data_IF_481586411711
#
_entry.id   IF_481586411711
#
_cell.length_a   1.000
_cell.length_b   1.000
_cell.length_c   1.000
_cell.angle_alpha   90.00
_cell.angle_beta   90.00
_cell.angle_gamma   90.00
#
_symmetry.space_group_name_H-M   'P 1'
#
loop_
_entity.id
_entity.type
_entity.pdbx_description
1 polymer ?
#
# COMPACT_ATOMS: atom_id res chain seq x y z
N UNK A 1 -25.64 -10.38 -44.82
CA UNK A 1 -24.77 -11.21 -44.44
C UNK A 1 -23.41 -10.38 -44.79
N UNK A 2 -22.87 -10.06 -45.54
CA UNK A 2 -21.10 -9.12 -44.84
C UNK A 2 -21.19 -8.25 -43.70
N UNK A 3 -21.97 -7.80 -43.22
CA UNK A 3 -21.90 -6.83 -42.42
C UNK A 3 -21.92 -7.30 -40.82
N UNK A 4 -22.81 -8.86 -40.98
CA UNK A 4 -22.69 -9.62 -39.79
C UNK A 4 -21.44 -10.34 -39.58
N UNK A 5 -20.80 -10.49 -40.72
CA UNK A 5 -19.24 -11.76 -40.49
C UNK A 5 -17.93 -10.57 -40.30
N UNK A 6 -18.31 -9.14 -40.64
CA UNK A 6 -17.43 -8.09 -40.25
C UNK A 6 -17.44 -7.72 -38.75
N UNK A 7 -18.71 -7.75 -38.19
CA UNK A 7 -18.67 -7.73 -36.61
C UNK A 7 -18.31 -8.97 -35.95
N UNK A 8 -18.43 -10.17 -36.72
CA UNK A 8 -17.67 -11.09 -35.85
C UNK A 8 -16.31 -11.51 -35.89
N UNK A 9 -15.87 -11.00 -36.94
CA UNK A 9 -14.47 -11.07 -37.25
C UNK A 9 -13.56 -9.76 -36.29
N UNK A 10 -14.24 -8.93 -36.23
CA UNK A 10 -13.54 -6.94 -35.27
C UNK A 10 -14.09 -8.21 -33.48
N UNK A 11 -14.80 -8.82 -33.28
CA UNK A 11 -14.98 -9.02 -32.08
C UNK A 11 -14.17 -10.27 -31.68
N UNK A 12 -14.03 -11.52 -32.99
CA UNK A 12 -12.76 -12.12 -32.34
C UNK A 12 -11.46 -11.78 -32.21
N UNK A 13 -11.17 -10.97 -33.05
CA UNK A 13 -10.18 -9.74 -33.33
C UNK A 13 -9.77 -9.24 -31.96
N UNK A 14 -10.92 -8.64 -31.66
CA UNK A 14 -10.47 -7.72 -30.06
C UNK A 14 -10.26 -8.95 -29.00
N UNK A 15 -10.95 -9.71 -29.53
CA UNK A 15 -11.22 -11.10 -28.05
C UNK A 15 -9.42 -11.73 -28.14
N UNK A 16 -8.63 -11.42 -29.36
CA UNK A 16 -7.93 -12.71 -29.63
C UNK A 16 -6.57 -11.40 -29.01
N UNK A 17 -6.86 -10.01 -29.25
CA UNK A 17 -5.87 -9.30 -28.98
C UNK A 17 -6.15 -9.07 -27.54
N UNK A 18 -7.01 -9.16 -27.10
CA UNK A 18 -7.21 -9.19 -25.42
C UNK A 18 -6.13 -10.18 -24.94
N UNK A 19 -6.74 -11.42 -25.09
CA UNK A 19 -6.27 -12.67 -24.80
C UNK A 19 -4.62 -12.21 -25.06
N UNK A 20 -4.43 -11.71 -26.29
CA UNK A 20 -2.83 -11.92 -26.40
C UNK A 20 -1.97 -10.60 -25.29
N UNK A 21 -2.65 -9.33 -25.14
CA UNK A 21 -2.06 -8.98 -23.87
C UNK A 21 -2.07 -9.44 -22.80
N UNK A 22 -3.22 -9.83 -22.56
CA UNK A 22 -3.36 -10.95 -21.11
C UNK A 22 -2.27 -11.85 -20.81
N UNK A 23 -2.06 -12.61 -22.00
CA UNK A 23 -1.03 -13.65 -21.80
C UNK A 23 0.01 -12.97 -22.09
N UNK A 24 0.85 -12.00 -22.38
CA UNK A 24 1.65 -11.55 -22.62
C UNK A 24 2.22 -10.44 -20.71
N UNK A 25 0.74 -10.15 -20.46
CA UNK A 25 0.97 -9.69 -18.97
C UNK A 25 1.33 -10.75 -18.37
N UNK A 26 1.13 -11.94 -18.39
CA UNK A 26 0.97 -13.21 -17.49
C UNK A 26 2.31 -13.59 -17.89
N UNK A 27 2.97 -13.56 -19.03
CA UNK A 27 4.00 -14.52 -19.27
C UNK A 27 5.33 -13.34 -18.54
N UNK A 28 5.28 -12.08 -18.90
CA UNK A 28 6.25 -10.71 -18.38
C UNK A 28 5.82 -10.92 -16.38
N UNK A 29 4.99 -11.64 -16.07
CA UNK A 29 4.82 -12.43 -14.96
C UNK A 29 5.70 -13.17 -14.10
N UNK A 30 6.12 -14.39 -15.08
CA UNK A 30 6.52 -15.55 -14.66
C UNK A 30 8.30 -15.60 -13.94
N UNK A 31 8.95 -14.74 -14.50
CA UNK A 31 10.34 -14.28 -14.57
C UNK A 31 10.88 -13.89 -13.35
N UNK A 32 10.17 -13.25 -12.62
CA UNK A 32 10.55 -12.29 -11.63
C UNK A 32 9.39 -11.65 -10.75
N UNK A 33 8.98 -12.70 -10.16
CA UNK A 33 7.99 -12.55 -8.80
C UNK A 33 8.58 -13.58 -7.57
N UNK A 34 10.32 -13.82 -7.80
CA UNK A 34 10.87 -13.97 -6.62
C UNK A 34 10.52 -13.42 -5.56
N UNK A 35 10.15 -14.43 -4.57
CA UNK A 35 10.40 -14.00 -3.04
C UNK A 35 11.62 -13.05 -2.60
N UNK A 36 11.49 -12.27 -2.30
CA UNK A 36 12.90 -11.45 -1.33
C UNK A 36 13.74 -12.24 -0.51
N UNK A 37 14.97 -11.78 -0.97
CA UNK A 37 16.01 -12.26 -0.10
C UNK A 37 15.82 -12.60 0.99
N UNK A 38 15.36 -13.70 1.95
CA UNK A 38 15.67 -13.85 3.22
C UNK A 38 16.86 -13.25 4.10
N UNK A 39 18.46 -13.01 3.25
CA UNK A 39 19.08 -12.63 3.59
C UNK A 39 19.45 -11.22 3.79
N UNK A 40 18.69 -10.73 3.07
CA UNK A 40 18.94 -9.21 2.62
C UNK A 40 18.90 -8.48 4.17
N UNK A 41 19.83 -7.48 4.44
CA UNK A 41 19.99 -7.12 5.66
C UNK A 41 18.63 -5.20 5.37
N UNK A 42 17.92 -5.70 6.50
CA UNK A 42 16.92 -4.46 6.52
C UNK A 42 17.33 -3.47 7.79
N UNK A 43 17.54 -2.03 7.67
CA UNK A 43 18.14 -1.60 8.20
C UNK A 43 17.08 -1.01 9.60
N UNK A 44 17.19 -0.83 10.68
CA UNK A 44 16.49 -0.71 11.67
C UNK A 44 16.10 0.35 12.17
N UNK A 45 15.42 1.29 12.75
CA UNK A 45 15.56 2.76 13.18
C UNK A 45 16.28 3.22 14.52
N UNK A 46 17.20 2.08 15.46
CA UNK A 46 17.78 2.42 16.08
C UNK A 46 19.30 2.23 14.62
N UNK A 47 19.29 1.88 14.37
CA UNK A 47 20.32 2.04 12.92
C UNK A 47 21.32 0.82 13.55
N UNK A 48 20.50 -0.22 13.75
CA UNK A 48 21.03 -2.02 13.82
C UNK A 48 20.37 -2.51 12.42
N UNK A 49 20.71 -3.56 12.04
CA UNK A 49 20.76 -4.35 10.71
C UNK A 49 19.92 -5.82 11.24
N UNK A 50 19.05 -5.86 10.90
CA UNK A 50 18.26 -7.68 11.11
C UNK A 50 18.28 -8.10 9.35
N UNK A 51 18.20 -9.44 9.47
CA UNK A 51 18.17 -9.99 8.32
C UNK A 51 16.29 -9.85 7.95
N UNK A 52 15.86 -10.23 5.86
CA UNK A 52 14.83 -10.34 6.51
C UNK A 52 14.35 -10.66 6.76
N UNK A 53 14.52 -12.74 6.83
CA UNK A 53 14.48 -13.50 7.50
C UNK A 53 14.25 -13.77 8.58
N UNK A 54 14.64 -12.92 9.72
CA UNK A 54 14.47 -12.84 11.29
C UNK A 54 13.26 -12.10 11.40
N UNK A 55 13.45 -10.36 10.63
CA UNK A 55 12.10 -9.72 10.57
C UNK A 55 10.72 -10.43 10.84
N UNK A 56 10.66 -11.76 9.65
CA UNK A 56 9.22 -11.91 9.13
C UNK A 56 9.03 -13.25 9.83
N UNK A 57 10.23 -13.89 10.55
CA UNK A 57 10.14 -15.11 11.09
C UNK A 57 8.37 -15.05 12.50
N UNK A 58 8.54 -14.75 13.28
CA UNK A 58 7.44 -13.96 14.04
C UNK A 58 6.11 -14.17 13.63
N UNK A 59 5.95 -13.48 12.23
CA UNK A 59 5.08 -13.77 11.60
C UNK A 59 4.38 -15.03 10.49
N UNK A 60 5.44 -16.00 10.16
CA UNK A 60 5.35 -17.48 9.69
C UNK A 60 4.81 -18.55 10.64
N UNK A 61 4.83 -18.49 11.78
CA UNK A 61 4.97 -19.64 12.11
C UNK A 61 3.51 -19.53 12.63
N UNK A 62 2.44 -18.87 12.53
CA UNK A 62 1.50 -18.59 13.21
C UNK A 62 0.81 -18.99 14.69
N UNK A 63 1.83 -18.96 15.02
CA UNK A 63 1.76 -18.67 17.24
C UNK A 63 1.54 -17.28 17.13
N UNK A 64 0.54 -16.98 17.47
CA UNK A 64 -0.04 -15.35 17.64
C UNK A 64 0.58 -14.31 16.92
N UNK A 65 -0.39 -14.09 15.43
CA UNK A 65 -0.50 -12.68 15.28
C UNK A 65 -0.22 -11.72 17.07
N UNK A 66 1.01 -10.86 17.07
CA UNK A 66 0.65 -9.86 18.24
C UNK A 66 -0.43 -9.21 18.19
N UNK A 67 -1.05 -9.30 19.66
CA UNK A 67 -2.51 -9.10 19.55
C UNK A 67 -2.14 -7.07 18.47
N UNK A 68 -3.29 -6.66 17.90
CA UNK A 68 -3.36 -5.45 17.40
C UNK A 68 -2.64 -4.49 18.55
N UNK A 69 -1.56 -3.73 18.44
CA UNK A 69 -1.34 -2.68 19.87
C UNK A 69 -2.68 -2.18 19.69
N UNK A 70 -2.82 -1.98 21.30
CA UNK A 70 -4.78 -1.70 21.92
C UNK A 70 -4.57 -0.28 21.04
N UNK A 71 -5.50 0.08 20.39
CA UNK A 71 -5.91 1.17 19.61
C UNK A 71 -5.42 2.25 20.38
N UNK A 72 -4.38 3.50 20.08
CA UNK A 72 -3.93 4.02 20.71
C UNK A 72 -4.93 4.89 21.81
N UNK A 73 -4.47 4.52 23.31
CA UNK A 73 -5.08 5.15 23.86
C UNK A 73 -6.21 6.46 23.86
N UNK A 74 -7.07 6.50 23.46
CA UNK A 74 -7.67 7.71 23.05
C UNK A 74 -7.49 9.27 24.37
N UNK A 75 -6.37 9.06 24.51
CA UNK A 75 -5.65 10.10 26.00
C UNK A 75 -5.55 11.49 24.72
N UNK A 76 -5.51 11.22 23.81
CA UNK A 76 -5.33 12.35 22.62
C UNK A 76 -7.23 13.14 22.41
N UNK A 77 -7.76 11.83 22.41
CA UNK A 77 -9.20 12.32 22.55
C UNK A 77 -10.07 13.24 23.29
N UNK A 78 -9.29 13.01 24.32
CA UNK A 78 -9.96 14.24 25.83
C UNK A 78 -9.98 15.58 25.01
N UNK A 79 -8.64 15.81 24.49
CA UNK A 79 -8.14 17.59 23.97
C UNK A 79 -9.38 17.68 22.59
N UNK A 80 -9.08 16.42 21.78
CA UNK A 80 -10.09 16.67 20.80
C UNK A 80 -11.50 16.77 20.99
N UNK A 81 -12.49 16.07 22.26
CA UNK A 81 -13.81 16.19 22.53
C UNK A 81 -13.91 17.27 23.39
N UNK A 82 -13.15 18.08 24.01
CA UNK A 82 -13.21 19.02 25.14
C UNK A 82 -12.92 20.53 23.67
N UNK A 83 -12.39 20.31 22.62
CA UNK A 83 -12.36 21.32 21.95
C UNK A 83 -13.42 21.50 20.71
N UNK A 84 -13.76 20.39 20.64
CA UNK A 84 -14.83 20.14 19.62
C UNK A 84 -16.58 20.79 20.35
N UNK A 85 -16.61 19.87 22.02
CA UNK A 85 -17.86 20.83 22.97
C UNK A 85 -17.30 22.41 23.35
N UNK A 86 -16.20 22.88 22.98
CA UNK A 86 -16.18 24.49 23.00
C UNK A 86 -16.59 24.79 21.90
N UNK A 87 -16.52 24.17 20.61
CA UNK A 87 -16.62 24.49 19.21
C UNK A 87 -18.32 24.53 19.16
N UNK A 88 -18.63 23.30 19.41
CA UNK A 88 -20.76 23.80 19.80
C UNK A 88 -21.33 24.72 20.42
N UNK A 89 -20.27 24.85 22.01
CA UNK A 89 -20.68 26.02 22.48
C UNK A 89 -20.49 27.42 21.81
N UNK A 90 -19.81 27.31 20.74
CA UNK A 90 -20.11 28.65 19.83
C UNK A 90 -18.79 29.77 20.48
N UNK A 91 -17.87 28.66 21.37
CA UNK A 91 -16.88 29.57 21.85
C UNK A 91 -15.14 29.84 21.09
N UNK A 92 -14.93 28.86 19.85
CA UNK A 92 -14.01 29.19 18.91
C UNK A 92 -14.46 29.55 18.09
N UNK A 93 -13.48 30.97 17.42
CA UNK A 93 -13.40 31.84 16.51
C UNK A 93 -13.02 30.86 14.84
N UNK A 94 -13.12 31.22 13.96
CA UNK A 94 -12.43 30.59 12.96
C UNK A 94 -10.73 30.42 12.45
N UNK A 95 -10.44 30.90 12.67
CA UNK A 95 -9.07 31.26 13.47
C UNK A 95 -8.66 30.49 14.85
N UNK A 96 -9.33 30.10 15.76
CA UNK A 96 -8.84 29.00 16.61
C UNK A 96 -8.75 27.65 16.33
N UNK A 97 -10.12 27.69 15.51
CA UNK A 97 -10.30 26.45 14.50
C UNK A 97 -9.06 26.24 13.48
N UNK A 98 -8.81 26.39 12.53
CA UNK A 98 -7.07 27.34 11.87
C UNK A 98 -6.37 26.81 12.90
N UNK A 99 -5.87 27.24 13.29
CA UNK A 99 -4.95 27.18 14.78
C UNK A 99 -4.58 25.87 15.19
N UNK A 100 -6.17 25.45 15.16
CA UNK A 100 -5.70 24.06 16.14
C UNK A 100 -5.67 23.22 15.21
N UNK A 101 -6.51 22.97 13.96
CA UNK A 101 -6.32 22.05 13.35
C UNK A 101 -4.61 21.96 12.66
N UNK A 102 -3.52 23.17 12.27
CA UNK A 102 -2.46 23.01 12.24
C UNK A 102 -1.65 22.69 13.17
N UNK A 103 -2.36 22.99 14.23
CA UNK A 103 -0.95 22.38 15.85
C UNK A 103 -1.81 20.79 15.37
N UNK A 104 -2.74 20.14 15.40
CA UNK A 104 -2.95 18.97 15.23
C UNK A 104 -2.51 18.38 14.19
N UNK A 105 -1.98 18.97 12.86
CA UNK A 105 -1.60 18.72 11.94
C UNK A 105 -0.09 18.09 12.06
N UNK A 106 0.69 19.52 12.41
CA UNK A 106 1.59 19.27 12.68
C UNK A 106 2.26 18.24 14.17
N UNK A 107 1.67 17.98 14.80
CA UNK A 107 1.54 16.56 15.65
C UNK A 107 1.59 15.80 14.73
N UNK A 108 0.51 15.24 14.32
CA UNK A 108 0.60 14.00 13.50
C UNK A 108 1.59 13.68 12.18
N UNK A 109 1.98 14.79 11.98
CA UNK A 109 3.24 15.46 10.98
C UNK A 109 4.26 14.95 11.41
N UNK A 110 4.74 15.00 13.01
CA UNK A 110 5.59 14.83 13.99
C UNK A 110 5.42 12.99 14.02
N UNK A 111 4.45 12.61 14.74
CA UNK A 111 3.90 11.20 14.94
C UNK A 111 4.21 10.44 13.62
N UNK A 112 3.71 10.97 12.78
CA UNK A 112 4.61 10.24 11.22
C UNK A 112 5.82 10.17 10.99
N UNK A 113 6.21 11.15 11.34
CA UNK A 113 8.26 10.84 11.60
C UNK A 113 9.08 10.69 12.29
N UNK A 114 7.67 10.07 13.54
CA UNK A 114 8.72 9.05 14.84
C UNK A 114 8.90 7.68 13.77
N UNK A 115 9.93 6.71 14.34
CA UNK A 115 10.19 5.89 14.05
C UNK A 115 9.29 4.70 14.00
N UNK A 116 9.06 3.56 13.66
CA UNK A 116 8.39 2.39 14.89
C UNK A 116 9.09 2.39 15.61
N UNK A 117 7.88 1.99 16.80
CA UNK A 117 8.18 1.82 18.06
C UNK A 117 8.13 -0.11 18.09
N UNK A 118 7.74 -0.76 17.16
CA UNK A 118 7.63 -2.51 17.35
C UNK A 118 8.02 -2.94 16.63
N UNK A 119 8.12 -4.28 16.23
CA UNK A 119 8.68 -5.10 15.10
C UNK A 119 7.77 -5.82 14.23
N UNK A 120 6.44 -4.42 13.55
CA UNK A 120 5.97 -5.46 12.96
C UNK A 120 6.28 -4.98 11.54
N UNK A 121 6.61 -5.92 10.94
CA UNK A 121 7.48 -5.40 9.48
C UNK A 121 6.53 -4.59 8.54
N UNK A 122 5.07 -4.79 8.17
CA UNK A 122 4.38 -3.27 7.76
C UNK A 122 4.73 -1.99 8.39
N UNK A 123 4.78 -1.69 9.36
CA UNK A 123 5.36 -0.51 9.92
C UNK A 123 6.22 0.04 9.47
N UNK A 124 7.58 -0.89 10.04
CA UNK A 124 8.93 -0.89 9.38
C UNK A 124 9.25 -0.63 7.54
N UNK A 125 8.16 -1.14 7.25
CA UNK A 125 8.13 -0.54 5.71
C UNK A 125 7.50 0.52 5.24
N UNK A 126 5.81 1.14 5.78
CA UNK A 126 5.65 1.99 5.98
C UNK A 126 7.01 3.30 5.95
N UNK A 127 7.95 2.96 7.48
CA UNK A 127 8.96 4.00 7.63
C UNK A 127 10.01 3.89 6.70
N UNK A 128 10.57 2.97 6.20
CA UNK A 128 11.56 2.52 4.96
C UNK A 128 11.06 3.21 3.62
N UNK A 129 9.79 3.63 3.35
CA UNK A 129 9.15 3.93 1.99
C UNK A 129 8.54 5.91 2.57
N UNK A 130 8.72 6.13 3.95
CA UNK A 130 8.73 7.51 4.03
C UNK A 130 9.87 8.48 3.65
N UNK A 131 10.93 7.53 4.38
CA UNK A 131 12.23 7.71 3.94
C UNK A 131 13.37 7.58 2.69
N UNK A 132 12.37 6.95 1.71
CA UNK A 132 12.68 7.07 0.14
C UNK A 132 12.99 5.61 -0.36
N UNK A 133 13.44 4.91 0.69
CA UNK A 133 14.25 3.49 0.99
C UNK A 133 13.39 2.42 0.50
N UNK A 134 12.84 2.73 -0.87
CA UNK A 134 11.74 1.80 -1.70
C UNK A 134 12.48 0.82 -1.75
N UNK A 135 13.64 0.18 -2.35
CA UNK A 135 13.58 -1.14 -2.35
C UNK A 135 13.66 -2.23 -0.98
N UNK A 136 14.26 -1.39 0.42
CA UNK A 136 13.71 -2.21 1.56
C UNK A 136 12.22 -2.20 1.81
N UNK A 137 11.67 -1.24 2.04
CA UNK A 137 9.94 -1.44 1.74
C UNK A 137 9.55 -2.17 1.28
N UNK A 138 10.00 -2.53 -0.49
CA UNK A 138 8.77 -3.55 -1.14
C UNK A 138 9.49 -4.87 -0.57
N UNK A 139 10.93 -5.23 -0.13
CA UNK A 139 11.11 -6.65 0.34
C UNK A 139 10.51 -6.71 1.74
N UNK A 140 9.90 -5.83 2.43
CA UNK A 140 9.42 -5.85 4.10
C UNK A 140 7.87 -6.57 3.49
N UNK A 141 7.23 -5.43 2.33
CA UNK A 141 6.02 -5.56 1.96
C UNK A 141 5.51 -6.96 1.15
N UNK A 142 6.67 -7.51 0.49
CA UNK A 142 6.80 -8.66 -0.10
C UNK A 142 6.61 -9.90 0.46
N UNK A 143 7.76 -9.45 1.67
CA UNK A 143 7.65 -10.92 2.53
C UNK A 143 6.59 -10.89 3.67
N UNK A 144 5.58 -10.08 3.87
CA UNK A 144 4.31 -10.43 4.68
C UNK A 144 3.80 -11.41 4.13
N UNK A 145 3.19 -12.25 5.14
CA UNK A 145 2.24 -13.59 4.84
C UNK A 145 0.63 -12.74 4.72
N UNK A 146 -0.08 -13.31 3.77
CA UNK A 146 -1.05 -13.32 3.21
C UNK A 146 -2.10 -12.74 4.61
N UNK A 147 -1.98 -13.83 5.91
CA UNK A 147 -2.68 -13.39 6.99
C UNK A 147 -2.51 -12.17 7.70
N UNK A 148 -1.41 -11.31 7.14
CA UNK A 148 -1.12 -10.37 8.02
C UNK A 148 -2.43 -9.19 7.91
N UNK A 149 -2.53 -8.85 9.11
CA UNK A 149 -3.78 -7.42 9.06
C UNK A 149 -3.55 -6.70 7.73
N UNK A 150 -2.39 -6.05 7.49
CA UNK A 150 -2.14 -5.14 6.32
C UNK A 150 -1.59 -6.10 5.36
N UNK A 151 -1.78 -6.87 4.59
CA UNK A 151 -1.19 -7.28 3.61
C UNK A 151 -1.61 -7.07 2.41
N UNK A 152 -3.17 -6.65 2.00
CA UNK A 152 -3.97 -6.02 0.96
C UNK A 152 -3.31 -4.61 1.04
N UNK A 153 -2.85 -3.75 2.13
CA UNK A 153 -2.43 -2.67 2.10
C UNK A 153 -1.13 -2.67 1.71
N UNK A 154 -0.21 -3.84 1.85
CA UNK A 154 1.01 -3.81 1.32
C UNK A 154 1.28 -4.54 0.41
N UNK A 155 0.20 -5.06 -0.40
CA UNK A 155 -0.05 -5.43 -2.12
C UNK A 155 -0.41 -4.16 -2.82
N UNK A 156 -0.96 -3.32 -2.84
CA UNK A 156 -0.98 -1.93 -3.07
C UNK A 156 0.06 -0.95 -3.08
N UNK A 157 0.83 -0.73 -1.99
CA UNK A 157 2.35 -0.06 -1.90
C UNK A 157 3.37 -0.50 -3.14
N UNK A 158 3.20 -1.86 -3.03
CA UNK A 158 4.56 -2.82 -4.04
C UNK A 158 3.92 -2.55 -4.97
N UNK A 159 2.69 -2.47 -5.74
CA UNK A 159 1.97 -2.04 -7.07
C UNK A 159 2.40 -0.55 -7.88
N UNK A 160 1.85 0.01 -6.68
CA UNK A 160 1.94 1.78 -6.98
C UNK A 160 3.43 2.37 -6.53
N UNK A 161 3.23 2.20 -5.53
CA UNK A 161 4.54 3.39 -4.74
C UNK A 161 5.97 2.45 -5.49
N UNK A 162 6.40 0.67 -5.58
CA UNK A 162 7.04 0.22 -5.75
C UNK A 162 7.16 -0.02 -7.25
N UNK A 163 6.52 -0.45 -8.07
CA UNK A 163 6.69 -0.63 -9.43
C UNK A 163 6.35 0.38 -10.00
N UNK A 164 4.82 1.04 -10.17
CA UNK A 164 4.30 1.97 -11.22
C UNK A 164 5.37 3.42 -11.21
N UNK A 165 5.41 3.91 -9.81
CA UNK A 165 5.96 5.47 -9.88
C UNK A 165 7.43 5.30 -9.82
N UNK A 166 8.24 4.26 -8.74
CA UNK A 166 9.69 4.48 -8.50
C UNK A 166 10.62 3.63 -9.50
N UNK A 167 9.60 2.52 -9.98
CA UNK A 167 10.75 1.60 -11.11
C UNK A 167 10.06 1.98 -12.72
N UNK A 168 8.73 2.82 -12.89
CA UNK A 168 8.16 3.34 -14.30
C UNK A 168 7.77 2.29 -14.50
N UNK A 169 7.64 0.92 -13.89
CA UNK A 169 7.32 -0.13 -14.47
C UNK A 169 6.06 -0.90 -13.86
N UNK A 170 4.98 0.03 -14.25
CA UNK A 170 3.56 -0.45 -13.83
C UNK A 170 3.33 -1.59 -14.04
N UNK A 171 2.95 -2.20 -16.01
CA UNK A 171 2.96 -3.33 -15.75
C UNK A 171 3.24 -4.65 -14.75
N UNK A 172 4.46 -4.41 -14.25
CA UNK A 172 4.89 -5.47 -12.86
C UNK A 172 3.71 -5.33 -11.58
N UNK A 173 3.81 -4.09 -11.45
CA UNK A 173 2.38 -3.62 -10.18
C UNK A 173 1.05 -4.25 -10.33
N UNK A 174 0.43 -4.53 -11.39
CA UNK A 174 -1.20 -5.38 -11.92
C UNK A 174 -1.40 -6.40 -10.88
N UNK A 175 -0.32 -7.34 -11.24
CA UNK A 175 -0.60 -8.97 -10.28
C UNK A 175 -0.93 -8.48 -8.52
N UNK A 176 -0.19 -7.55 -8.35
CA UNK A 176 -0.02 -6.95 -6.72
C UNK A 176 -1.22 -6.24 -6.70
N UNK A 177 -1.82 -4.98 -7.43
CA UNK A 177 -3.02 -4.25 -7.50
C UNK A 177 -4.02 -5.30 -7.44
N UNK A 178 -4.13 -6.33 -8.23
CA UNK A 178 -5.32 -7.49 -8.00
C UNK A 178 -5.59 -8.49 -6.89
N UNK A 179 -4.49 -8.47 -6.23
CA UNK A 179 -4.29 -9.03 -4.83
C UNK A 179 -4.84 -8.31 -3.82
N UNK A 180 -4.45 -7.17 -4.03
CA UNK A 180 -5.26 -6.14 -3.05
C UNK A 180 -6.24 -5.92 -3.17
N UNK A 181 -7.31 -6.18 -4.61
CA UNK A 181 -8.54 -6.05 -4.42
C UNK A 181 -9.20 -7.28 -4.25
N UNK A 182 -8.63 -8.49 -4.42
CA UNK A 182 -8.83 -9.63 -3.68
C UNK A 182 -9.37 -10.41 -2.21
N UNK A 183 -8.23 -9.20 -1.43
CA UNK A 183 -8.35 -9.20 0.03
C UNK A 183 -9.26 -8.24 -0.04
N UNK A 184 -9.53 -6.94 -0.22
CA UNK A 184 -10.45 -6.16 0.12
C UNK A 184 -11.33 -5.46 -0.78
N UNK A 185 -11.85 -6.06 -1.42
CA UNK A 185 -12.83 -5.43 -2.70
C UNK A 185 -13.82 -4.40 -2.42
N UNK A 186 -14.06 -4.09 -1.31
CA UNK A 186 -14.83 -2.80 -0.50
C UNK A 186 -13.60 -1.24 0.14
N UNK A 187 -12.66 -2.05 -0.30
CA UNK A 187 -11.30 -0.60 -0.16
C UNK A 187 -11.70 0.40 -1.50
N UNK A 188 -11.77 1.16 -1.06
CA UNK A 188 -11.65 2.63 -2.11
C UNK A 188 -10.66 2.73 -2.74
N UNK A 189 -9.42 3.09 -1.40
CA UNK A 189 -8.12 3.44 -2.30
C UNK A 189 -7.65 2.32 -2.89
N UNK A 190 -8.23 0.70 -2.78
CA UNK A 190 -7.37 -0.24 -3.51
C UNK A 190 -7.84 -0.09 -5.30
N UNK A 191 -9.23 0.21 -5.11
CA UNK A 191 -9.58 0.95 -6.02
C UNK A 191 -8.94 1.73 -6.89
N UNK A 192 -8.59 2.68 -5.96
CA UNK A 192 -7.86 4.22 -6.66
C UNK A 192 -6.48 4.02 -7.29
N UNK A 193 -5.73 3.09 -6.10
CA UNK A 193 -4.68 2.61 -6.61
C UNK A 193 -4.80 1.38 -8.07
N UNK A 194 -5.34 0.59 -8.15
CA UNK A 194 -5.36 -0.48 -8.84
C UNK A 194 -5.37 0.69 -10.27
N UNK A 195 -6.48 1.54 -9.98
CA UNK A 195 -6.75 2.00 -11.37
C UNK A 195 -5.80 2.99 -12.48
N UNK A 196 -5.18 3.55 -11.01
CA UNK A 196 -3.90 4.09 -11.45
C UNK A 196 -2.79 3.07 -12.55
N UNK A 197 -2.54 1.92 -11.58
CA UNK A 197 -1.59 0.81 -12.29
C UNK A 197 -2.19 0.51 -13.50
N UNK A 198 -3.27 0.22 -13.76
CA UNK A 198 -3.72 -0.31 -14.91
C UNK A 198 -3.98 1.26 -15.94
N UNK A 199 -4.04 2.07 -15.16
CA UNK A 199 -4.28 3.21 -16.79
C UNK A 199 -2.55 3.98 -17.32
N UNK A 200 -1.59 3.86 -15.85
CA UNK A 200 -0.15 3.81 -16.68
C UNK A 200 0.76 2.72 -16.92
N UNK A 201 0.12 1.48 -17.21
CA UNK A 201 0.53 0.29 -17.60
C UNK A 201 0.03 0.59 -19.11
N UNK A 202 -0.83 1.15 -19.58
CA UNK A 202 -1.82 1.75 -20.86
C UNK A 202 -0.82 3.23 -20.91
N UNK A 203 -0.72 3.48 -20.66
CA UNK A 203 0.45 4.94 -21.31
C UNK A 203 -1.01 6.31 -20.99
N UNK A 204 -1.90 6.07 -20.03
CA UNK A 204 -3.04 6.76 -19.79
C UNK A 204 -2.73 7.81 -18.19
N UNK A 205 -2.66 9.15 -18.35
CA UNK A 205 -2.74 9.59 -17.08
C UNK A 205 -3.77 9.52 -16.49
N UNK A 206 -3.86 9.38 -14.99
CA UNK A 206 -4.92 9.83 -14.34
C UNK A 206 -4.93 10.71 -13.21
N UNK A 207 -5.59 11.91 -13.73
CA UNK A 207 -5.26 13.40 -12.13
C UNK A 207 -6.61 13.25 -11.57
#
# INVERSE_FOLDING_TARGET
MKRNLLLLAALLGGTLLVLIVVVNALAVSAEELLPPDPAMLVQLPDGSERSLGELIAPWQDGDTLPEPPPAPRADGDAGLLDTLDRNERGGLTEQELDALAAVQVQELLERARQPPTGDDPFDLAEWHRREGRLDQARALYLALPEQHPHWGQARRRVAWDCFAVAQGEPARGVPYAHEALLDNPFDGNAWQDAVRVYAATLGLTVD
#
